data_IF_749881874550
#
_entry.id   IF_749881874550
#
_cell.length_a   1.000
_cell.length_b   1.000
_cell.length_c   1.000
_cell.angle_alpha   90.00
_cell.angle_beta   90.00
_cell.angle_gamma   90.00
#
_symmetry.space_group_name_H-M   'P 1'
#
loop_
_entity.id
_entity.type
_entity.pdbx_description
1 polymer ?
#
# COMPACT_ATOMS: atom_id res chain seq x y z
N UNK A 1 -4.70 -19.95 1.78
CA UNK A 1 -5.75 -19.53 2.06
C UNK A 1 -5.63 -18.05 0.53
N UNK A 2 -6.59 -18.47 -0.39
CA UNK A 2 -6.61 -17.36 -1.95
C UNK A 2 -7.48 -15.93 -1.23
N UNK A 3 -6.70 -15.46 -1.24
CA UNK A 3 -7.30 -14.26 -1.29
C UNK A 3 -7.75 -13.42 -2.43
N UNK A 4 -9.13 -12.63 -2.66
CA UNK A 4 -9.42 -11.83 -4.02
C UNK A 4 -8.16 -11.08 -4.73
N UNK A 5 -7.42 -10.60 -5.35
CA UNK A 5 -6.59 -10.30 -6.03
C UNK A 5 -6.42 -8.76 -5.73
N UNK A 6 -7.79 -8.21 -6.07
CA UNK A 6 -7.87 -6.67 -5.95
C UNK A 6 -7.83 -6.69 -4.44
N UNK A 7 -8.39 -7.12 -3.12
CA UNK A 7 -8.25 -7.32 -1.71
C UNK A 7 -6.60 -7.51 -1.66
N UNK A 8 -6.11 -8.56 -2.09
CA UNK A 8 -4.35 -9.11 -2.05
C UNK A 8 -3.57 -7.39 -1.89
N UNK A 9 -4.11 -7.07 -2.89
CA UNK A 9 -3.16 -5.75 -3.84
C UNK A 9 -3.44 -4.32 -2.68
N UNK A 10 -4.63 -4.53 -2.57
CA UNK A 10 -4.72 -3.34 -1.36
C UNK A 10 -3.77 -3.48 0.21
N UNK A 11 -4.03 -4.85 0.51
CA UNK A 11 -3.26 -5.34 1.55
C UNK A 11 -1.84 -5.31 1.25
N UNK A 12 -1.22 -5.47 0.21
CA UNK A 12 -0.06 -5.47 0.14
C UNK A 12 0.50 -4.06 0.09
N UNK A 13 0.21 -3.41 -0.58
CA UNK A 13 0.06 -1.78 -0.77
C UNK A 13 -0.11 -1.29 0.26
N UNK A 14 -0.72 -1.44 1.32
CA UNK A 14 -0.89 -1.04 2.69
C UNK A 14 0.60 -1.23 3.14
N UNK A 15 0.84 -2.72 3.25
CA UNK A 15 2.05 -3.01 4.00
C UNK A 15 3.07 -2.67 3.49
N UNK A 16 3.48 -2.82 2.24
CA UNK A 16 4.33 -1.21 1.80
C UNK A 16 4.70 0.07 2.50
N UNK A 17 3.39 0.57 2.04
CA UNK A 17 3.18 1.20 3.01
C UNK A 17 3.93 2.09 4.44
N UNK A 18 3.52 1.32 5.10
CA UNK A 18 3.38 0.57 6.03
C UNK A 18 5.16 0.52 6.65
N UNK A 19 5.96 -0.36 5.72
CA UNK A 19 7.19 -0.57 6.55
C UNK A 19 8.23 0.15 5.44
N UNK A 20 8.05 0.85 4.38
CA UNK A 20 9.35 1.84 3.85
C UNK A 20 9.35 2.95 4.31
N UNK A 21 10.35 3.32 4.37
CA UNK A 21 10.67 5.10 4.39
C UNK A 21 10.51 5.72 3.51
N UNK A 22 9.63 6.56 3.77
CA UNK A 22 8.95 7.92 3.04
C UNK A 22 8.29 7.04 1.08
N UNK A 23 7.44 6.11 1.64
CA UNK A 23 6.94 5.67 -0.02
C UNK A 23 6.14 6.36 -1.10
N UNK A 24 6.80 6.38 -1.86
CA UNK A 24 5.99 7.09 -3.08
C UNK A 24 5.71 6.69 -4.43
N UNK A 25 4.92 6.82 -5.05
CA UNK A 25 4.24 6.12 -6.21
C UNK A 25 5.47 5.63 -6.99
N UNK A 26 6.93 6.39 -7.23
CA UNK A 26 8.01 5.76 -8.32
C UNK A 26 8.54 4.74 -7.58
N UNK A 27 8.39 4.73 -6.01
CA UNK A 27 9.53 3.64 -5.11
C UNK A 27 8.58 2.10 -5.04
N UNK A 28 7.40 2.73 -4.81
CA UNK A 28 6.22 1.44 -4.97
C UNK A 28 6.17 0.74 -6.24
N UNK A 29 6.40 1.19 -7.35
CA UNK A 29 6.77 0.57 -8.76
C UNK A 29 7.63 0.16 -8.50
N UNK A 30 8.71 0.73 -8.43
CA UNK A 30 10.23 0.19 -8.21
C UNK A 30 10.03 -1.42 -7.83
N UNK A 31 9.54 -1.99 -6.58
CA UNK A 31 9.32 -2.78 -5.84
C UNK A 31 8.40 -4.17 -5.95
N UNK A 32 7.06 -3.31 -6.88
CA UNK A 32 5.97 -4.20 -7.26
C UNK A 32 6.14 -4.62 -8.52
N UNK A 33 6.41 -3.37 -9.47
CA UNK A 33 6.95 -3.66 -11.06
C UNK A 33 5.53 -3.39 -11.47
N UNK A 34 4.40 -3.16 -10.54
CA UNK A 34 3.42 -2.53 -11.37
C UNK A 34 3.32 -1.04 -12.18
N UNK A 35 2.26 -1.12 -12.64
CA UNK A 35 1.92 -0.13 -13.90
C UNK A 35 1.88 0.96 -12.73
N UNK A 36 2.51 2.30 -12.82
CA UNK A 36 1.90 3.77 -12.46
C UNK A 36 0.25 3.45 -11.82
N UNK A 37 -0.53 3.70 -12.80
CA UNK A 37 -2.05 3.52 -12.51
C UNK A 37 -2.61 2.75 -11.88
N UNK A 38 -2.12 1.17 -11.53
CA UNK A 38 -2.52 0.68 -10.85
C UNK A 38 -2.19 0.71 -8.90
N UNK A 39 -1.07 1.22 -8.96
CA UNK A 39 -0.29 1.89 -7.73
C UNK A 39 -1.23 2.62 -7.00
N UNK A 40 -1.75 4.08 -7.98
CA UNK A 40 -2.38 5.01 -7.60
C UNK A 40 -3.77 4.81 -7.69
N UNK A 41 -4.53 3.74 -8.37
CA UNK A 41 -5.84 3.49 -8.04
C UNK A 41 -5.84 2.66 -6.79
N UNK A 42 -5.10 1.87 -6.28
CA UNK A 42 -5.20 0.95 -5.09
C UNK A 42 -5.02 2.03 -3.64
N UNK A 43 -4.04 2.87 -3.91
CA UNK A 43 -3.55 3.97 -2.79
C UNK A 43 -4.87 4.68 -2.92
N UNK A 44 -5.34 5.06 -3.96
CA UNK A 44 -6.85 5.73 -3.68
C UNK A 44 -8.27 4.81 -3.27
N UNK A 45 -8.37 3.69 -3.16
CA UNK A 45 -8.97 2.89 -2.75
C UNK A 45 -9.03 2.69 -1.00
N UNK A 46 -7.54 2.99 -0.50
CA UNK A 46 -7.85 2.39 0.73
C UNK A 46 -8.54 2.85 1.81
N UNK A 47 -8.53 4.50 1.79
CA UNK A 47 -9.91 4.91 2.17
C UNK A 47 -10.97 4.18 2.55
N UNK A 48 -11.68 4.17 1.42
CA UNK A 48 -12.60 3.35 1.36
C UNK A 48 -12.90 1.83 1.40
N UNK A 49 -11.65 1.01 1.71
CA UNK A 49 -11.87 0.08 2.20
C UNK A 49 -11.26 0.02 3.85
N UNK A 50 -11.27 1.32 4.28
CA UNK A 50 -11.14 1.16 5.83
C UNK A 50 -9.47 1.36 6.86
N UNK A 51 -9.01 1.58 5.76
CA UNK A 51 -7.47 1.85 5.58
C UNK A 51 -7.38 3.42 5.35
N UNK A 52 -6.39 4.05 6.63
CA UNK A 52 -6.60 5.72 6.57
C UNK A 52 -4.66 5.73 5.83
N UNK A 53 -4.97 7.06 4.65
CA UNK A 53 -4.04 7.00 3.79
C UNK A 53 -4.09 8.79 4.16
N UNK A 54 -2.33 8.77 4.48
CA UNK A 54 -2.16 10.25 4.38
C UNK A 54 -1.07 10.50 3.19
N UNK A 55 -0.87 11.84 2.68
CA UNK A 55 0.15 12.05 2.10
C UNK A 55 0.89 13.49 2.36
N UNK A 56 2.08 13.23 2.59
CA UNK A 56 3.00 14.29 3.63
C UNK A 56 4.18 15.29 2.83
N UNK A 57 4.32 16.21 3.18
CA UNK A 57 4.85 17.03 2.13
C UNK A 57 5.62 17.98 3.03
N UNK A 58 6.75 17.85 2.71
CA UNK A 58 7.50 19.18 3.66
C UNK A 58 8.28 20.06 3.13
N UNK A 59 7.07 20.86 2.67
CA UNK A 59 7.20 22.33 1.90
C UNK A 59 8.70 22.61 1.26
N UNK A 60 9.65 21.56 0.86
CA UNK A 60 10.42 22.06 -0.22
C UNK A 60 10.16 21.81 -1.35
N UNK A 61 10.30 22.87 -2.18
CA UNK A 61 9.94 22.58 -3.59
C UNK A 61 10.26 21.48 -4.19
N UNK A 62 10.11 20.75 -5.22
CA UNK A 62 10.36 19.50 -5.86
C UNK A 62 9.00 18.09 -5.74
N UNK A 63 7.76 18.55 -5.41
CA UNK A 63 7.12 17.20 -4.95
C UNK A 63 7.66 16.09 -4.06
N UNK A 64 8.40 15.87 -3.73
CA UNK A 64 8.94 15.06 -2.58
C UNK A 64 8.07 14.74 -1.67
N UNK A 65 7.30 14.02 -2.08
CA UNK A 65 5.69 14.09 -0.67
C UNK A 65 5.89 12.38 -0.59
N UNK A 66 5.45 12.07 0.28
CA UNK A 66 5.30 10.28 0.36
C UNK A 66 4.00 10.01 1.37
N UNK A 67 3.39 8.69 1.51
CA UNK A 67 2.39 8.44 1.92
C UNK A 67 3.18 7.69 3.04
N UNK A 68 1.99 8.15 3.98
CA UNK A 68 1.42 6.98 5.08
C UNK A 68 0.52 6.70 6.11
N UNK A 69 0.92 5.26 6.73
CA UNK A 69 -0.50 4.92 7.08
C UNK A 69 -0.98 5.73 8.64
N UNK A 70 -1.74 6.25 8.85
CA UNK A 70 -2.53 6.81 10.27
C UNK A 70 -2.89 5.78 10.92
N UNK A 71 -3.94 5.02 10.06
CA UNK A 71 -4.54 3.91 10.88
C UNK A 71 -4.56 2.19 9.81
N UNK A 72 -4.93 1.54 10.08
CA UNK A 72 -5.02 0.18 9.77
C UNK A 72 -6.51 -0.39 9.15
N UNK A 73 -7.21 0.53 10.58
CA UNK A 73 -8.97 0.59 10.62
C UNK A 73 -9.66 -0.79 11.37
N UNK A 74 -10.06 -1.33 10.15
CA UNK A 74 -10.54 -3.02 11.09
C UNK A 74 -9.33 -4.17 10.66
N UNK A 75 -8.48 -3.83 9.92
CA UNK A 75 -7.27 -4.51 9.87
C UNK A 75 -6.50 -4.88 10.98
N UNK A 76 -5.90 -5.75 11.07
CA UNK A 76 -4.43 -6.49 12.21
C UNK A 76 -3.61 -6.46 11.20
N UNK A 77 -2.53 -5.20 11.62
CA UNK A 77 -1.61 -5.03 11.06
C UNK A 77 -0.51 -6.61 11.24
N UNK A 78 -0.49 -6.94 12.53
CA UNK A 78 0.19 -8.11 12.83
C UNK A 78 0.15 -9.55 12.20
N UNK A 79 -1.56 -9.38 12.07
CA UNK A 79 -1.93 -10.71 11.54
C UNK A 79 -1.73 -10.40 9.76
N UNK A 80 -1.88 -9.25 8.95
CA UNK A 80 -1.19 -8.67 7.74
C UNK A 80 0.69 -9.05 7.47
N UNK A 81 1.30 -8.55 8.36
CA UNK A 81 2.52 -8.92 8.62
C UNK A 81 2.82 -10.62 8.45
N UNK A 82 2.29 -11.49 9.16
CA UNK A 82 2.25 -12.63 9.45
C UNK A 82 1.80 -13.39 8.51
N UNK A 83 1.00 -12.82 7.43
CA UNK A 83 0.56 -13.40 6.61
C UNK A 83 0.79 -13.00 4.99
N UNK A 84 2.12 -11.76 5.01
CA UNK A 84 2.82 -11.31 3.79
C UNK A 84 2.96 -11.79 2.76
N UNK A 85 3.88 -13.46 3.00
CA UNK A 85 3.32 -14.17 1.85
C UNK A 85 2.43 -14.70 0.75
N UNK A 86 1.54 -15.20 1.99
CA UNK A 86 0.12 -15.87 1.26
C UNK A 86 -0.44 -14.44 0.30
N UNK A 87 -0.35 -13.38 1.02
CA UNK A 87 -0.95 -12.17 -0.02
C UNK A 87 -0.11 -11.70 -0.76
N UNK A 88 0.76 -12.14 -1.16
CA UNK A 88 1.67 -11.65 -2.27
C UNK A 88 1.02 -12.81 -3.17
N UNK A 89 1.09 -13.66 -2.78
CA UNK A 89 1.34 -15.03 -3.67
C UNK A 89 -0.32 -15.17 -4.26
N UNK A 90 -1.46 -14.32 -3.53
CA UNK A 90 -2.67 -14.27 -4.45
C UNK A 90 -3.02 -13.08 -4.97
N UNK A 91 -1.77 -11.44 -5.25
CA UNK A 91 -1.44 -10.62 -5.88
C UNK A 91 -1.82 -11.19 -7.75
N UNK A 92 -0.90 -11.92 -7.89
CA UNK A 92 -1.16 -12.47 -9.48
C UNK A 92 -2.13 -13.87 -9.83
N UNK A 93 -3.00 -14.04 -8.93
CA UNK A 93 -3.94 -15.31 -9.18
C UNK A 93 -4.93 -14.71 -9.38
#
# INVERSE_FOLDING_TARGET
MELNPVFARRLYLALLVEQLERPNVPKLIEITGWPRRTIQDVLKALPGFGIELAFVQDGKRHNDGYYQLSDWGPFDLQWVESRERDIISSVSS
#
